data_IF_632834101496
#
_entry.id   IF_632834101496
#
_cell.length_a   1.000
_cell.length_b   1.000
_cell.length_c   1.000
_cell.angle_alpha   90.00
_cell.angle_beta   90.00
_cell.angle_gamma   90.00
#
_symmetry.space_group_name_H-M   'P 1'
#
loop_
_entity.id
_entity.type
_entity.pdbx_description
1 polymer ?
#
# COMPACT_ATOMS: atom_id res chain seq x y z
N UNK A 1 13.38 14.20 -11.11
CA UNK A 1 13.13 14.44 -9.70
C UNK A 1 13.21 13.94 -8.40
N UNK A 2 13.51 15.49 -7.24
CA UNK A 2 13.63 14.66 -5.83
C UNK A 2 12.43 14.78 -4.73
N UNK A 3 11.65 13.56 -4.78
CA UNK A 3 10.88 13.93 -4.09
C UNK A 3 10.40 12.73 -2.68
N UNK A 4 10.66 13.63 -1.69
CA UNK A 4 10.12 12.74 -0.37
C UNK A 4 8.96 11.96 0.14
N UNK A 5 8.70 11.02 0.68
CA UNK A 5 7.89 10.44 1.01
C UNK A 5 6.68 11.09 1.03
N UNK A 6 6.68 12.36 2.24
CA UNK A 6 5.47 13.37 2.45
C UNK A 6 5.01 13.90 0.89
N UNK A 7 6.40 14.25 0.62
CA UNK A 7 5.66 15.04 -0.79
C UNK A 7 4.99 14.13 -2.05
N UNK A 8 5.30 12.99 -1.94
CA UNK A 8 4.66 12.12 -2.83
C UNK A 8 3.60 11.85 -2.27
N UNK A 9 3.07 11.42 -1.35
CA UNK A 9 1.40 11.78 -0.46
C UNK A 9 0.84 13.20 -1.07
N UNK A 10 1.38 14.09 -0.88
CA UNK A 10 0.75 15.12 -0.83
C UNK A 10 0.56 15.12 -2.43
N UNK A 11 1.40 14.96 -3.27
CA UNK A 11 1.33 14.66 -4.97
C UNK A 11 0.32 13.79 -5.31
N UNK A 12 0.06 12.47 -4.53
CA UNK A 12 -1.21 11.60 -4.74
C UNK A 12 -2.33 12.50 -4.58
N UNK A 13 -2.49 13.15 -3.11
CA UNK A 13 -3.84 13.54 -2.87
C UNK A 13 -4.49 14.72 -3.59
N UNK A 14 -3.48 15.62 -4.64
CA UNK A 14 -3.94 16.22 -5.44
C UNK A 14 -4.07 15.81 -6.72
N UNK A 15 -3.36 14.94 -7.17
CA UNK A 15 -3.86 13.50 -8.66
C UNK A 15 -4.75 13.28 -8.08
N UNK A 16 -5.60 12.67 -7.36
CA UNK A 16 -6.90 12.13 -6.97
C UNK A 16 -7.87 12.76 -7.03
N UNK A 17 -7.86 13.99 -6.83
CA UNK A 17 -8.55 15.05 -7.30
C UNK A 17 -9.25 15.78 -8.63
N UNK A 18 -8.33 15.20 -9.83
CA UNK A 18 -8.20 15.10 -10.87
C UNK A 18 -8.70 14.10 -12.05
N UNK A 19 -8.85 12.60 -10.73
CA UNK A 19 -9.00 11.70 -12.09
C UNK A 19 -10.69 11.81 -11.83
N UNK A 20 -11.29 11.07 -12.91
CA UNK A 20 -12.49 10.83 -13.49
C UNK A 20 -13.31 10.66 -12.53
N UNK A 21 -13.58 9.76 -11.59
CA UNK A 21 -14.23 8.99 -10.67
C UNK A 21 -14.04 10.02 -9.13
N UNK A 22 -13.23 10.79 -9.05
CA UNK A 22 -13.61 11.98 -8.09
C UNK A 22 -14.14 13.01 -8.53
N UNK A 23 -13.36 13.44 -9.60
CA UNK A 23 -14.83 14.38 -10.54
C UNK A 23 -16.28 13.99 -10.61
N UNK A 24 -16.59 12.78 -10.90
CA UNK A 24 -18.02 12.65 -11.40
C UNK A 24 -18.86 12.77 -9.56
N UNK A 25 -18.12 11.63 -8.52
CA UNK A 25 -18.73 12.15 -7.32
C UNK A 25 -18.87 13.75 -6.97
N UNK A 26 -17.81 14.09 -6.92
CA UNK A 26 -18.31 15.98 -6.93
C UNK A 26 -19.21 16.55 -7.45
N UNK A 27 -19.67 16.17 -8.71
CA UNK A 27 -20.59 16.71 -9.56
C UNK A 27 -21.75 16.00 -9.55
N UNK A 28 -21.73 14.89 -8.78
CA UNK A 28 -23.29 14.39 -8.71
C UNK A 28 -23.44 14.90 -7.43
N UNK A 29 -23.19 15.43 -6.42
CA UNK A 29 -23.07 15.86 -5.06
C UNK A 29 -23.30 14.52 -4.24
N UNK A 30 -22.32 13.45 -4.32
CA UNK A 30 -22.12 12.37 -3.30
C UNK A 30 -21.76 13.07 -2.37
N UNK A 31 -22.21 11.97 -0.86
CA UNK A 31 -21.86 12.38 0.44
C UNK A 31 -20.28 11.97 0.67
N UNK A 32 -19.92 10.68 -0.08
CA UNK A 32 -18.88 9.83 -0.39
C UNK A 32 -18.01 10.03 -1.27
N UNK A 33 -16.44 10.23 -1.33
CA UNK A 33 -15.93 10.02 -2.67
C UNK A 33 -14.87 9.31 -2.21
N UNK A 34 -13.86 9.58 -3.06
CA UNK A 34 -12.49 8.55 -3.32
C UNK A 34 -11.19 9.18 -2.06
N UNK A 35 -11.38 8.28 -1.18
CA UNK A 35 -9.89 8.52 -0.14
C UNK A 35 -8.56 7.55 -0.75
N UNK A 36 -7.08 8.75 -0.32
CA UNK A 36 -6.41 8.24 -0.56
C UNK A 36 -6.14 6.71 0.10
N UNK A 37 -5.62 5.59 0.39
CA UNK A 37 -5.18 4.52 0.91
C UNK A 37 -3.99 4.33 0.48
N UNK A 38 -2.88 4.51 -0.09
CA UNK A 38 -1.70 4.48 -0.03
C UNK A 38 -0.98 4.51 -1.42
N UNK A 39 0.46 5.08 -1.60
CA UNK A 39 1.09 5.16 -2.19
C UNK A 39 2.59 4.50 -2.23
N UNK A 40 2.69 3.59 -3.32
CA UNK A 40 3.97 2.61 -4.15
C UNK A 40 4.85 3.89 -4.47
N UNK A 41 6.08 3.50 -4.60
CA UNK A 41 7.40 3.98 -5.00
C UNK A 41 8.42 2.54 -5.59
N UNK A 42 8.86 2.84 -6.67
CA UNK A 42 9.81 2.23 -7.33
C UNK A 42 11.35 3.00 -7.51
N UNK A 43 11.72 2.20 -7.32
CA UNK A 43 13.76 2.91 -7.58
C UNK A 43 14.26 3.61 -6.29
N UNK A 44 15.27 3.88 -6.52
CA UNK A 44 15.79 4.66 -5.11
C UNK A 44 15.34 5.71 -5.02
N UNK A 45 14.82 5.86 -3.92
CA UNK A 45 14.69 7.31 -3.14
C UNK A 45 16.20 8.52 -3.37
N UNK A 46 15.93 9.94 -3.65
CA UNK A 46 15.06 10.32 -3.81
C UNK A 46 14.50 10.41 -5.56
N UNK A 47 15.36 9.24 -6.43
CA UNK A 47 14.87 9.03 -7.88
C UNK A 47 13.97 7.93 -8.22
N UNK A 48 13.10 7.81 -7.30
CA UNK A 48 11.79 6.68 -7.67
C UNK A 48 11.74 6.98 -9.35
N UNK A 49 11.20 5.58 -9.80
CA UNK A 49 11.27 5.67 -11.48
C UNK A 49 9.74 5.25 -11.68
N UNK A 50 9.30 5.26 -10.49
CA UNK A 50 7.68 4.86 -10.84
C UNK A 50 7.26 4.91 -9.81
N UNK A 51 5.56 5.57 -9.96
CA UNK A 51 4.95 5.85 -8.46
C UNK A 51 3.53 5.23 -8.72
N UNK A 52 3.11 4.58 -7.79
CA UNK A 52 1.43 4.35 -7.86
C UNK A 52 1.16 4.74 -7.18
N UNK A 53 -0.10 5.21 -7.00
CA UNK A 53 -1.11 5.67 -6.16
C UNK A 53 -2.93 4.98 -6.03
N UNK A 54 -3.50 4.38 -4.77
CA UNK A 54 -4.39 3.62 -4.78
C UNK A 54 -5.42 4.79 -3.97
N UNK A 55 -6.90 4.63 -4.47
CA UNK A 55 -7.33 5.36 -3.93
C UNK A 55 -8.81 4.51 -3.71
N UNK A 56 -9.58 4.59 -2.89
CA UNK A 56 -10.68 3.70 -2.07
C UNK A 56 -12.47 4.57 -2.19
N UNK A 57 -13.10 4.13 -2.72
CA UNK A 57 -14.79 4.81 -2.27
C UNK A 57 -15.62 3.41 -2.12
N UNK A 58 -16.03 3.90 -0.85
CA UNK A 58 -16.78 2.27 -0.87
C UNK A 58 -16.15 0.79 -0.75
N UNK A 59 -16.91 0.41 -1.64
CA UNK A 59 -16.65 -1.01 -2.32
C UNK A 59 -15.54 -0.91 -3.98
N UNK A 60 -15.09 0.63 -4.10
CA UNK A 60 -14.71 0.32 -5.21
C UNK A 60 -13.59 0.83 -5.13
N UNK A 61 -12.23 0.78 -6.06
CA UNK A 61 -10.81 1.46 -5.55
C UNK A 61 -10.29 1.69 -7.19
N UNK A 62 -9.38 2.49 -7.16
CA UNK A 62 -9.03 3.48 -8.04
C UNK A 62 -7.17 3.14 -8.11
N UNK A 63 -6.58 2.63 -9.15
CA UNK A 63 -4.96 3.49 -9.21
C UNK A 63 -4.92 3.97 -10.18
N UNK A 64 -3.80 5.07 -9.94
CA UNK A 64 -3.35 6.08 -10.42
C UNK A 64 -1.97 6.51 -10.52
N UNK A 65 -1.50 7.03 -11.55
CA UNK A 65 -0.30 7.33 -11.46
C UNK A 65 -0.15 9.34 -11.07
N UNK A 66 0.23 9.95 -9.75
CA UNK A 66 0.59 11.06 -9.34
C UNK A 66 1.15 11.51 -10.20
N UNK A 67 1.97 11.37 -11.19
CA UNK A 67 3.33 12.11 -11.40
C UNK A 67 2.88 12.08 -13.27
N UNK A 68 2.73 10.62 -13.59
CA UNK A 68 2.77 10.60 -15.35
C UNK A 68 0.94 10.91 -14.81
N UNK A 69 0.25 11.73 -16.55
CA UNK A 69 -0.80 11.90 -16.82
C UNK A 69 -1.09 10.87 -17.48
N UNK A 70 -1.26 9.69 -16.86
CA UNK A 70 -1.69 8.22 -17.75
C UNK A 70 -3.14 8.12 -17.20
N UNK A 71 -3.82 8.68 -16.88
CA UNK A 71 -5.01 8.21 -15.80
C UNK A 71 -5.30 7.51 -15.00
N UNK A 72 -6.76 6.84 -14.41
CA UNK A 72 -7.07 6.48 -13.87
C UNK A 72 -7.39 4.98 -14.26
N UNK A 73 -7.41 3.56 -13.65
CA UNK A 73 -7.74 2.39 -13.77
C UNK A 73 -8.27 1.87 -12.37
N UNK A 74 -9.63 1.02 -12.85
CA UNK A 74 -10.18 0.66 -12.03
C UNK A 74 -9.58 -1.06 -11.02
N UNK A 75 -9.71 -0.40 -10.54
CA UNK A 75 -9.17 -2.45 -9.64
C UNK A 75 -10.33 -2.79 -8.94
N UNK A 76 -10.53 -3.76 -10.33
CA UNK A 76 -11.96 -4.62 -10.41
C UNK A 76 -11.64 -6.26 -9.00
N UNK A 77 -12.33 -5.94 -7.97
CA UNK A 77 -12.43 -7.37 -7.13
C UNK A 77 -10.61 -6.61 -6.50
N UNK A 78 -10.84 -5.56 -5.84
CA UNK A 78 -9.29 -5.07 -5.35
C UNK A 78 -9.04 -6.22 -4.18
N UNK A 79 -7.73 -6.67 -3.88
CA UNK A 79 -7.60 -7.23 -2.72
C UNK A 79 -6.05 -6.94 -2.59
N UNK A 80 -5.38 -6.76 -1.18
CA UNK A 80 -4.33 -6.56 -1.06
C UNK A 80 -3.16 -7.73 -1.93
N UNK A 81 -3.70 -8.97 -1.68
CA UNK A 81 -2.88 -9.94 -2.57
C UNK A 81 -1.96 -9.51 -4.39
N UNK A 82 -3.13 -9.31 -4.70
CA UNK A 82 -2.56 -9.17 -5.79
C UNK A 82 -2.01 -7.04 -6.15
N UNK A 83 -2.70 -6.64 -5.51
CA UNK A 83 -2.93 -4.95 -5.57
C UNK A 83 -1.72 -4.38 -4.83
N UNK A 84 -1.84 -4.91 -3.56
CA UNK A 84 -0.07 -4.44 -2.46
C UNK A 84 0.65 -5.66 -2.63
N UNK A 85 0.84 -6.59 -2.51
CA UNK A 85 1.97 -7.65 -2.01
C UNK A 85 2.74 -8.14 -3.26
N UNK A 86 1.62 -8.09 -4.31
CA UNK A 86 2.82 -8.61 -5.66
C UNK A 86 3.54 -7.03 -6.07
N UNK A 87 3.48 -6.20 -5.56
CA UNK A 87 3.61 -4.67 -6.19
C UNK A 87 5.49 -4.68 -5.36
N UNK A 88 5.00 -4.88 -3.92
CA UNK A 88 5.95 -5.49 -2.93
C UNK A 88 6.74 -5.87 -2.98
N UNK A 89 6.38 -7.42 -3.80
CA UNK A 89 7.11 -8.14 -4.22
C UNK A 89 8.33 -8.34 -5.15
N UNK A 90 7.83 -7.24 -6.46
CA UNK A 90 8.25 -6.93 -7.80
C UNK A 90 9.19 -5.58 -7.73
N UNK A 91 9.29 -5.07 -5.98
CA UNK A 91 10.26 -4.00 -5.63
C UNK A 91 9.79 -2.49 -5.55
N UNK A 92 8.15 -2.61 -5.35
CA UNK A 92 7.96 -0.88 -4.74
C UNK A 92 7.97 -1.45 -3.11
N UNK A 93 8.15 -0.03 -2.91
CA UNK A 93 7.96 0.15 -1.26
C UNK A 93 6.92 1.51 -0.82
N UNK A 94 6.30 1.26 0.37
CA UNK A 94 4.81 1.89 0.51
C UNK A 94 6.27 3.19 1.15
N UNK A 95 5.75 4.58 0.16
CA UNK A 95 5.88 5.58 0.02
C UNK A 95 4.61 6.23 2.18
N UNK A 96 3.83 5.55 1.42
CA UNK A 96 2.75 6.10 2.63
C UNK A 96 1.42 5.38 2.41
N UNK A 97 0.54 5.14 3.44
CA UNK A 97 -0.57 4.30 3.70
C UNK A 97 -1.28 5.22 4.74
N UNK A 98 -2.91 4.84 4.86
CA UNK A 98 -3.88 5.50 5.71
C UNK A 98 -4.17 4.13 6.67
N UNK A 99 -4.16 4.10 8.30
CA UNK A 99 -4.30 3.63 9.39
C UNK A 99 -5.51 2.76 9.09
N UNK A 100 -6.55 2.90 8.20
CA UNK A 100 -7.40 2.25 7.89
C UNK A 100 -6.93 1.27 6.64
N UNK A 101 -6.71 1.45 5.86
CA UNK A 101 -5.71 0.90 5.14
C UNK A 101 -4.81 -0.12 5.33
N UNK A 102 -4.23 0.30 6.32
CA UNK A 102 -2.79 -0.82 7.48
C UNK A 102 -4.36 -2.09 7.93
N UNK A 103 -4.86 -1.39 8.66
CA UNK A 103 -5.96 -2.50 9.45
C UNK A 103 -6.60 -3.40 7.93
N UNK A 104 -6.85 -2.84 7.23
CA UNK A 104 -7.71 -3.64 6.05
C UNK A 104 -6.31 -4.83 5.23
N UNK A 105 -5.17 -4.44 5.71
CA UNK A 105 -4.00 -5.21 4.99
C UNK A 105 -3.94 -6.24 6.17
N UNK A 106 -4.05 -6.30 7.71
CA UNK A 106 -3.83 -6.83 8.70
C UNK A 106 -5.09 -8.07 8.64
N UNK A 107 -6.42 -7.45 8.24
CA UNK A 107 -7.32 -8.44 8.09
C UNK A 107 -7.35 -9.71 7.00
N UNK A 108 -6.83 -9.04 6.28
CA UNK A 108 -6.51 -10.10 4.58
C UNK A 108 -5.24 -11.20 5.40
N UNK A 109 -3.88 -10.95 5.98
CA UNK A 109 -3.20 -11.44 6.08
C UNK A 109 -3.92 -12.35 7.81
N UNK A 110 -4.62 -11.58 8.71
CA UNK A 110 -5.35 -13.15 9.84
C UNK A 110 -5.99 -13.75 8.81
N UNK A 111 -6.92 -13.53 7.78
CA UNK A 111 -7.89 -14.33 7.04
C UNK A 111 -6.78 -15.80 6.03
N UNK A 112 -5.81 -15.22 5.49
CA UNK A 112 -5.59 -15.97 4.53
C UNK A 112 -3.67 -16.39 5.25
N UNK A 113 -3.05 -16.06 6.28
CA UNK A 113 -1.86 -16.27 6.72
C UNK A 113 -1.48 -17.88 6.35
N UNK A 114 -2.38 -18.72 6.73
CA UNK A 114 -2.42 -20.37 6.54
C UNK A 114 -2.42 -20.59 5.25
N UNK A 115 -1.95 -19.86 4.05
CA UNK A 115 -1.13 -20.84 3.09
C UNK A 115 -2.10 -19.75 2.07
N UNK A 116 -2.80 -19.17 2.02
CA UNK A 116 -3.67 -18.63 1.44
C UNK A 116 -3.20 -17.24 0.47
N UNK A 117 -1.83 -16.74 0.93
CA UNK A 117 -0.58 -15.87 0.49
C UNK A 117 -0.16 -16.18 -0.11
N UNK A 118 0.01 -16.00 -1.84
CA UNK A 118 0.69 -16.35 -2.77
C UNK A 118 2.05 -15.04 -2.90
N UNK A 119 2.37 -14.44 -2.47
CA UNK A 119 3.37 -13.06 -2.67
C UNK A 119 3.60 -13.02 -1.23
N UNK A 120 4.04 -14.22 -0.58
CA UNK A 120 4.72 -14.48 0.43
C UNK A 120 5.85 -13.13 1.16
N UNK A 121 6.87 -13.06 -0.12
CA UNK A 121 7.82 -12.20 -0.18
C UNK A 121 7.31 -10.28 0.42
N UNK A 122 6.34 -10.45 -0.75
CA UNK A 122 5.41 -8.94 -0.21
C UNK A 122 5.14 -8.63 0.69
N UNK A 123 4.11 -9.75 1.03
CA UNK A 123 3.59 -9.47 2.56
C UNK A 123 4.59 -9.28 3.93
N UNK A 124 5.67 -9.99 3.54
CA UNK A 124 7.08 -10.04 4.29
C UNK A 124 7.60 -8.88 4.85
N UNK A 125 7.52 -8.07 3.35
CA UNK A 125 7.96 -6.93 3.00
C UNK A 125 7.32 -5.46 3.71
N UNK A 126 5.88 -5.79 3.68
CA UNK A 126 4.46 -4.93 4.29
C UNK A 126 4.82 -4.91 5.85
N UNK A 127 4.74 -6.39 6.42
CA UNK A 127 5.10 -6.50 8.13
C UNK A 127 6.87 -5.77 8.39
N UNK A 128 7.60 -5.50 7.64
CA UNK A 128 9.00 -5.18 7.58
C UNK A 128 8.40 -3.51 7.49
N UNK A 129 7.96 -3.31 6.77
CA UNK A 129 7.27 -2.14 6.76
C UNK A 129 6.64 -1.25 8.41
N UNK A 130 5.93 -2.37 8.47
CA UNK A 130 4.69 -1.94 9.96
C UNK A 130 5.77 -1.85 10.80
N UNK A 131 6.81 -2.94 11.10
CA UNK A 131 7.97 -2.65 11.62
C UNK A 131 8.56 -1.60 12.05
N UNK A 132 9.29 -0.88 10.99
CA UNK A 132 10.16 0.33 10.95
C UNK A 132 9.21 1.70 10.97
N UNK A 133 8.15 1.73 10.98
CA UNK A 133 7.07 2.25 11.28
C UNK A 133 5.99 3.04 12.16
N UNK A 134 6.20 1.71 13.29
CA UNK A 134 5.55 1.43 14.44
C UNK A 134 3.42 1.61 14.03
N UNK A 135 3.68 0.47 12.93
CA UNK A 135 2.63 -0.15 12.92
C UNK A 135 2.26 -1.18 14.06
N UNK A 136 1.93 -1.09 15.12
CA UNK A 136 1.16 -1.79 15.68
C UNK A 136 0.09 -2.19 15.97
N UNK A 137 -0.47 -3.72 16.46
CA UNK A 137 -2.32 -3.85 16.80
C UNK A 137 -2.20 -2.38 17.99
N UNK A 138 -2.10 -2.45 19.23
CA UNK A 138 -2.49 -1.51 19.77
C UNK A 138 -2.91 0.18 19.12
N UNK A 139 -2.05 0.42 18.13
CA UNK A 139 -1.96 1.96 17.37
C UNK A 139 -3.04 1.74 16.61
N UNK A 140 -3.59 0.54 15.68
CA UNK A 140 -4.37 0.24 14.93
C UNK A 140 -5.52 0.15 15.86
N UNK A 141 -5.53 -0.61 16.90
CA UNK A 141 -7.26 -0.59 18.05
C UNK A 141 -7.17 0.71 18.48
N UNK A 142 -6.62 1.70 18.96
CA UNK A 142 -6.73 2.79 19.01
C UNK A 142 -7.12 3.46 18.27
N UNK A 143 -6.67 3.51 17.27
CA UNK A 143 -7.05 4.93 16.02
C UNK A 143 -8.21 5.05 15.00
N UNK A 144 -8.01 3.40 14.70
CA UNK A 144 -9.08 3.34 14.11
C UNK A 144 -9.81 1.73 14.37
N UNK A 145 -9.79 1.57 15.47
CA UNK A 145 -11.20 0.26 16.09
C UNK A 145 -10.76 -1.02 15.46
N UNK A 146 -9.17 -1.20 15.08
CA UNK A 146 -8.72 -2.18 14.83
C UNK A 146 -9.52 -3.93 15.82
N UNK A 147 -9.66 -5.09 15.33
CA UNK A 147 -10.21 -5.98 16.67
C UNK A 147 -9.37 -7.12 16.19
N UNK A 148 -8.60 -7.35 15.01
CA UNK A 148 -8.46 -8.74 14.69
C UNK A 148 -6.85 -9.29 15.08
N UNK A 149 -6.44 -9.89 14.59
CA UNK A 149 -5.44 -10.65 14.95
C UNK A 149 -4.17 -9.50 14.97
N UNK A 150 -2.97 -10.18 15.87
CA UNK A 150 -1.40 -8.66 15.43
C UNK A 150 -0.76 -10.07 15.13
N UNK A 151 -0.78 -9.44 13.82
CA UNK A 151 -0.02 -9.90 12.07
C UNK A 151 1.25 -10.27 12.40
N UNK A 152 1.88 -9.23 13.09
CA UNK A 152 3.84 -9.11 13.55
C UNK A 152 3.84 -10.08 14.19
N UNK A 153 3.14 -11.08 14.90
CA UNK A 153 3.95 -12.50 15.00
C UNK A 153 4.19 -13.77 13.72
N UNK A 154 3.75 -12.73 13.19
CA UNK A 154 4.12 -13.89 11.43
C UNK A 154 5.28 -13.08 10.66
N UNK A 155 5.96 -11.68 11.60
CA UNK A 155 7.24 -11.16 10.79
C UNK A 155 8.49 -12.36 11.00
N UNK A 156 9.05 -12.44 10.12
CA UNK A 156 10.14 -13.41 9.79
C UNK A 156 11.36 -11.86 9.20
N UNK A 157 12.29 -11.48 10.10
CA UNK A 157 13.17 -10.65 9.84
C UNK A 157 14.18 -11.44 8.70
N UNK A 158 14.24 -12.91 8.47
CA UNK A 158 15.45 -13.18 7.89
C UNK A 158 14.74 -13.25 6.37
N UNK A 159 13.83 -12.82 5.98
CA UNK A 159 13.03 -12.47 4.60
C UNK A 159 13.30 -11.48 4.29
N UNK A 160 14.07 -10.01 4.92
CA UNK A 160 14.48 -8.85 4.32
C UNK A 160 16.36 -9.18 4.06
N UNK A 161 16.67 -10.48 4.19
CA UNK A 161 18.38 -10.70 4.20
C UNK A 161 17.94 -10.66 2.67
N UNK A 162 18.21 -9.91 1.72
CA UNK A 162 18.89 -10.56 0.39
C UNK A 162 19.88 -11.34 0.23
N UNK A 163 19.59 -12.44 0.01
CA UNK A 163 21.24 -13.46 -0.12
C UNK A 163 22.02 -13.07 -0.98
N UNK A 164 22.77 -11.58 -0.50
CA UNK A 164 23.99 -11.26 -1.71
C UNK A 164 24.74 -12.30 -2.00
N UNK A 165 25.34 -12.12 -3.37
CA UNK A 165 25.75 -12.95 -4.64
C UNK A 165 27.26 -13.52 -3.20
N UNK A 166 27.45 -12.93 -2.31
CA UNK A 166 28.81 -13.60 -1.29
C UNK A 166 28.25 -14.71 -0.91
N UNK A 167 27.23 -15.02 -0.16
CA UNK A 167 26.76 -16.14 0.29
C UNK A 167 26.16 -17.05 -0.60
N UNK A 168 26.14 -17.39 -1.97
CA UNK A 168 26.19 -18.29 -2.48
C UNK A 168 27.33 -19.32 -2.80
N UNK A 169 28.73 -18.29 -2.66
CA UNK A 169 29.91 -19.19 -3.16
C UNK A 169 30.52 -19.92 -1.77
N UNK A 170 30.46 -20.16 -0.95
CA UNK A 170 30.50 -20.97 0.40
C UNK A 170 30.50 -22.38 0.79
#
# INVERSE_FOLDING_TARGET
>A
MNLSKEKMWRLAERALKRTNGYQQNRELGKEKNYGLMYVLAKGKYPHAKDVIAVAGCEDVAIQFNPIADSGEIDLWGFNFERDLFENLQAGYEIAGMTLDCHAGVWYTIEDWHDGGIEHEKGMQKYLGYCKRNGITKERLEKKVGYLGMDVMGIYNPKSERTISHKDLER
#
